data_IF_636474263609
#
_entry.id   IF_636474263609
#
_cell.length_a   1.000
_cell.length_b   1.000
_cell.length_c   1.000
_cell.angle_alpha   90.00
_cell.angle_beta   90.00
_cell.angle_gamma   90.00
#
_symmetry.space_group_name_H-M   'P 1'
#
loop_
_entity.id
_entity.type
_entity.pdbx_description
1 polymer ?
#
# COMPACT_ATOMS: atom_id res chain seq x y z
N UNK A 1 -4.26 -10.30 2.10
CA UNK A 1 -3.53 -8.83 1.42
C UNK A 1 -2.20 -9.29 1.08
N UNK A 2 -1.50 -9.90 -0.29
CA UNK A 2 -0.48 -9.71 -0.42
C UNK A 2 0.82 -8.73 -0.08
N UNK A 3 0.30 -7.49 -0.23
CA UNK A 3 0.80 -6.18 -0.07
C UNK A 3 0.09 -5.58 0.39
N UNK A 4 -0.47 -5.91 1.53
CA UNK A 4 -0.81 -4.72 2.42
C UNK A 4 0.17 -3.66 3.30
N UNK A 5 1.07 -4.77 3.76
CA UNK A 5 2.36 -4.59 4.64
C UNK A 5 2.85 -3.34 3.97
N UNK A 6 3.34 -3.44 2.24
CA UNK A 6 4.04 -2.95 1.52
C UNK A 6 3.64 -1.64 1.82
N UNK A 7 2.41 -1.82 1.18
CA UNK A 7 1.56 -0.42 1.21
C UNK A 7 1.97 0.32 1.88
N UNK A 8 1.27 0.28 3.06
CA UNK A 8 1.28 0.62 4.53
C UNK A 8 2.62 1.08 4.95
N UNK A 9 3.42 0.73 4.83
CA UNK A 9 5.20 0.97 4.87
C UNK A 9 5.19 2.44 3.94
N UNK A 10 5.11 2.40 2.42
CA UNK A 10 5.01 3.33 1.72
C UNK A 10 3.83 4.56 2.23
N UNK A 11 3.01 4.14 3.48
CA UNK A 11 2.02 5.15 3.45
C UNK A 11 2.55 6.30 4.45
N UNK A 12 3.21 5.48 5.24
CA UNK A 12 3.89 6.74 6.60
C UNK A 12 5.20 6.16 7.55
N UNK A 13 5.07 4.56 7.30
CA UNK A 13 5.05 3.92 8.85
C UNK A 13 6.52 3.09 8.99
N UNK A 14 7.78 4.24 9.13
CA UNK A 14 9.19 3.58 9.14
C UNK A 14 9.38 2.43 10.49
N UNK A 15 8.32 2.17 11.30
CA UNK A 15 8.54 1.55 12.34
C UNK A 15 7.88 0.20 12.21
N UNK A 16 8.73 -1.28 12.32
CA UNK A 16 8.57 -2.24 12.48
C UNK A 16 6.98 -2.79 13.21
N UNK A 17 6.68 -2.18 14.40
CA UNK A 17 5.42 -2.09 15.02
C UNK A 17 4.72 -1.59 14.91
N UNK A 18 4.30 -0.14 14.47
CA UNK A 18 3.56 0.56 13.53
C UNK A 18 2.75 -0.58 12.62
N UNK A 19 3.62 -1.17 11.74
CA UNK A 19 3.62 -1.71 10.16
C UNK A 19 2.85 -3.21 10.68
N UNK A 20 3.34 -4.10 12.01
CA UNK A 20 2.34 -5.02 12.27
C UNK A 20 1.13 -5.27 12.57
N UNK A 21 0.79 -3.85 13.62
CA UNK A 21 -0.15 -3.50 13.90
C UNK A 21 -1.34 -2.98 12.96
N UNK A 22 -0.95 -2.17 11.82
CA UNK A 22 -1.64 -2.22 10.76
C UNK A 22 -1.88 -3.38 10.26
N UNK A 23 -0.78 -4.45 9.69
CA UNK A 23 -1.29 -5.69 9.30
C UNK A 23 -2.46 -6.59 9.92
N UNK A 24 -2.68 -6.07 11.00
CA UNK A 24 -3.32 -6.85 11.88
C UNK A 24 -4.84 -6.09 11.97
N UNK A 25 -5.03 -4.82 11.49
CA UNK A 25 -5.88 -3.97 11.87
C UNK A 25 -6.85 -4.16 9.92
N UNK A 26 -5.77 -4.03 9.43
CA UNK A 26 -6.55 -4.54 7.87
C UNK A 26 -7.50 -6.10 7.99
N UNK A 27 -6.26 -7.15 8.58
CA UNK A 27 -7.13 -8.68 8.82
C UNK A 27 -8.81 -8.16 9.34
N UNK A 28 -8.30 -7.81 10.26
CA UNK A 28 -9.44 -7.17 11.36
C UNK A 28 -11.19 -6.56 10.91
N UNK A 29 -10.09 -5.64 10.04
CA UNK A 29 -11.24 -4.94 8.87
C UNK A 29 -11.92 -5.92 8.08
N UNK A 30 -11.24 -6.86 7.23
CA UNK A 30 -11.72 -7.76 6.09
C UNK A 30 -12.60 -8.62 7.09
N UNK A 31 -12.70 -9.18 8.33
CA UNK A 31 -13.32 -10.11 9.25
C UNK A 31 -14.45 -9.48 9.39
N UNK A 32 -14.60 -8.53 9.92
CA UNK A 32 -16.10 -7.12 9.96
C UNK A 32 -16.62 -6.89 8.65
N UNK A 33 -16.30 -6.78 7.99
CA UNK A 33 -16.23 -6.63 6.72
C UNK A 33 -17.13 -7.96 5.99
N UNK A 34 -16.44 -9.23 6.46
CA UNK A 34 -17.42 -10.27 6.08
C UNK A 34 -18.11 -10.34 6.73
N UNK A 35 -18.35 -10.11 8.12
CA UNK A 35 -19.89 -10.39 8.78
C UNK A 35 -21.14 -9.44 8.44
N UNK A 36 -20.21 -7.78 8.12
CA UNK A 36 -21.49 -7.04 7.21
C UNK A 36 -21.94 -7.40 6.36
N UNK A 37 -20.74 -8.69 5.15
CA UNK A 37 -21.27 -8.68 3.94
C UNK A 37 -22.53 -10.20 4.23
N UNK A 38 -22.66 -10.57 5.00
CA UNK A 38 -23.34 -12.17 5.31
C UNK A 38 -24.54 -11.25 5.72
N UNK A 39 -24.85 -10.12 6.27
CA UNK A 39 -25.82 -9.51 6.69
C UNK A 39 -26.36 -8.62 5.25
N UNK A 40 -25.57 -8.32 5.03
CA UNK A 40 -26.24 -7.21 3.32
C UNK A 40 -26.44 -8.50 2.72
N UNK A 41 -25.93 -9.01 2.00
CA UNK A 41 -26.29 -10.00 0.53
C UNK A 41 -27.75 -10.61 1.10
N UNK A 42 -28.28 -10.70 2.46
CA UNK A 42 -29.63 -11.62 2.25
C UNK A 42 -30.51 -10.05 1.75
N UNK A 43 -30.15 -8.88 2.45
CA UNK A 43 -31.31 -7.90 2.55
C UNK A 43 -31.11 -6.88 0.94
N UNK A 44 -30.15 -7.00 0.44
CA UNK A 44 -30.19 -6.04 -0.86
C UNK A 44 -30.04 -6.36 -2.18
N UNK A 45 -29.82 -7.71 -2.00
CA UNK A 45 -30.01 -8.95 -3.68
C UNK A 45 -28.20 -8.41 -3.94
N UNK A 46 -28.03 -9.54 -4.32
CA UNK A 46 -26.55 -9.84 -5.10
C UNK A 46 -26.24 -9.61 -6.07
N UNK A 47 -26.91 -8.79 -7.20
CA UNK A 47 -26.76 -8.17 -8.33
C UNK A 47 -26.36 -6.85 -8.36
N UNK A 48 -27.12 -5.80 -7.32
CA UNK A 48 -26.84 -4.39 -6.44
C UNK A 48 -25.52 -4.61 -5.91
N UNK A 49 -25.31 -5.62 -5.07
CA UNK A 49 -24.00 -5.19 -4.16
C UNK A 49 -22.98 -5.38 -5.01
N UNK A 50 -22.90 -6.44 -5.87
CA UNK A 50 -21.45 -6.53 -6.73
C UNK A 50 -21.61 -4.67 -7.59
N UNK A 51 -22.39 -4.26 -8.39
CA UNK A 51 -22.52 -2.70 -8.80
C UNK A 51 -22.38 -1.75 -8.04
N UNK A 52 -22.77 -1.85 -6.58
CA UNK A 52 -22.57 -0.89 -5.28
C UNK A 52 -20.91 -1.07 -5.07
N UNK A 53 -20.41 -2.63 -4.71
CA UNK A 53 -19.43 -2.47 -4.34
C UNK A 53 -18.31 -2.20 -5.35
N UNK A 54 -18.29 -1.85 -6.98
CA UNK A 54 -17.91 -2.03 -7.59
C UNK A 54 -17.16 0.26 -8.31
N UNK A 55 -18.74 0.72 -7.85
CA UNK A 55 -18.38 1.61 -7.83
C UNK A 55 -17.91 2.39 -6.71
N UNK A 56 -17.59 1.57 -5.51
CA UNK A 56 -17.49 2.19 -3.97
C UNK A 56 -15.99 1.74 -4.29
N UNK A 57 -15.30 0.65 -4.84
CA UNK A 57 -13.77 0.39 -5.08
C UNK A 57 -13.03 1.61 -6.18
N UNK A 58 -13.69 1.79 -6.98
CA UNK A 58 -13.36 2.79 -8.20
C UNK A 58 -13.10 4.29 -7.61
N UNK A 59 -14.16 4.90 -6.21
CA UNK A 59 -14.10 6.03 -6.04
C UNK A 59 -13.14 5.56 -4.90
N UNK A 60 -13.19 5.01 -4.03
CA UNK A 60 -11.86 5.00 -3.43
C UNK A 60 -10.25 4.52 -3.91
N UNK A 61 -10.14 4.10 -4.92
CA UNK A 61 -8.60 3.74 -5.84
C UNK A 61 -8.75 5.14 -6.01
N UNK A 62 -9.35 5.98 -6.52
CA UNK A 62 -9.39 7.24 -7.28
C UNK A 62 -8.43 7.92 -6.30
N UNK A 63 -9.85 8.35 -5.18
CA UNK A 63 -8.84 9.06 -4.18
C UNK A 63 -7.85 8.65 -3.10
N UNK A 64 -7.18 7.52 -3.20
CA UNK A 64 -6.13 6.87 -3.20
C UNK A 64 -5.14 7.45 -4.04
N UNK A 65 -5.33 7.17 -5.35
CA UNK A 65 -4.71 7.93 -6.42
C UNK A 65 -3.90 9.38 -6.24
N UNK A 66 -5.41 10.54 -5.62
CA UNK A 66 -4.90 12.00 -5.15
C UNK A 66 -4.05 11.83 -3.92
N UNK A 67 -4.62 10.94 -3.28
CA UNK A 67 -3.98 11.12 -1.94
C UNK A 67 -2.06 10.70 -1.92
N UNK A 68 -1.85 10.19 -3.04
CA UNK A 68 -0.43 9.76 -2.96
C UNK A 68 0.19 10.81 -3.74
N UNK A 69 -0.48 11.78 -4.72
CA UNK A 69 0.01 12.86 -5.33
C UNK A 69 -0.12 13.82 -4.36
N UNK A 70 -0.91 14.03 -3.91
CA UNK A 70 -1.06 15.10 -2.48
C UNK A 70 0.37 14.79 -1.46
N UNK A 71 0.59 13.72 -1.31
CA UNK A 71 1.76 12.84 -0.19
C UNK A 71 2.98 12.93 -1.41
N UNK A 72 3.14 13.17 -2.37
CA UNK A 72 4.53 13.44 -3.20
C UNK A 72 4.88 14.87 -3.05
N UNK A 73 3.94 15.54 -3.65
CA UNK A 73 4.20 16.85 -3.71
C UNK A 73 4.44 17.61 -2.19
N UNK A 74 3.64 16.86 -1.02
CA UNK A 74 3.67 17.84 0.46
C UNK A 74 5.25 17.14 1.27
N UNK A 75 5.80 16.29 -0.10
CA UNK A 75 7.01 15.65 1.09
C UNK A 75 7.42 16.69 1.61
N UNK A 76 9.03 16.26 2.65
CA UNK A 76 9.82 16.90 3.30
C UNK A 76 10.85 17.00 2.38
N UNK A 77 11.44 18.18 2.18
CA UNK A 77 12.69 18.41 1.79
C UNK A 77 14.11 17.99 2.11
N UNK A 78 14.64 17.52 1.47
CA UNK A 78 16.50 17.28 1.82
C UNK A 78 16.84 17.98 2.11
N UNK A 79 17.64 18.22 3.38
CA UNK A 79 18.95 19.23 3.99
C UNK A 79 20.40 19.40 3.31
N UNK A 80 20.79 19.45 2.26
CA UNK A 80 22.25 19.00 2.23
C UNK A 80 23.18 18.74 2.92
N UNK A 81 23.01 19.77 4.21
CA UNK A 81 23.88 20.49 4.89
C UNK A 81 23.91 19.10 6.17
N UNK A 82 22.48 18.56 6.83
CA UNK A 82 22.26 17.21 7.34
C UNK A 82 22.77 16.16 6.58
N UNK A 83 22.72 15.91 5.58
CA UNK A 83 23.16 14.62 4.36
C UNK A 83 24.60 14.79 4.80
N UNK A 84 25.39 15.89 5.05
CA UNK A 84 27.28 15.46 4.19
C UNK A 84 27.33 15.88 6.06
N UNK A 85 26.51 15.91 7.00
CA UNK A 85 27.06 15.86 8.28
C UNK A 85 27.55 14.22 8.46
N UNK A 86 27.29 13.31 7.96
CA UNK A 86 27.43 11.94 8.40
C UNK A 86 28.63 11.73 7.39
N UNK A 87 29.34 12.59 6.56
CA UNK A 87 30.38 11.85 5.73
C UNK A 87 29.69 11.62 4.20
N UNK A 88 30.74 12.62 2.87
CA UNK A 88 30.33 12.18 1.80
C UNK A 88 30.18 10.58 1.58
N UNK A 89 31.17 9.55 2.22
CA UNK A 89 30.89 8.33 1.77
C UNK A 89 29.50 7.74 2.29
N UNK A 90 28.82 8.44 3.12
CA UNK A 90 27.76 7.52 3.77
C UNK A 90 26.38 8.29 2.95
N UNK A 91 26.57 8.53 1.84
CA UNK A 91 25.45 9.39 1.27
C UNK A 91 25.31 8.68 0.00
N UNK A 92 23.85 8.67 -0.53
CA UNK A 92 23.70 8.16 -1.54
C UNK A 92 24.27 8.95 -2.96
N UNK A 93 25.11 8.19 -3.92
CA UNK A 93 25.80 8.79 -5.08
C UNK A 93 24.87 9.48 -6.32
N UNK A 94 24.00 8.78 -6.29
CA UNK A 94 22.21 9.53 -6.96
C UNK A 94 22.04 10.92 -6.47
N UNK A 95 22.16 11.20 -4.92
CA UNK A 95 22.03 12.44 -4.63
C UNK A 95 23.76 13.58 -4.83
N UNK A 96 24.82 12.78 -4.72
CA UNK A 96 25.99 13.32 -5.08
C UNK A 96 26.02 13.92 -6.58
N UNK A 97 25.54 13.08 -7.47
CA UNK A 97 25.99 13.36 -8.91
C UNK A 97 24.21 14.22 -9.68
N UNK A 98 23.42 14.66 -8.46
CA UNK A 98 22.32 15.35 -9.09
C UNK A 98 22.37 17.09 -9.28
N UNK A 99 21.99 17.72 -10.41
CA UNK A 99 22.42 19.00 -11.30
C UNK A 99 21.58 19.89 -10.00
N UNK A 100 20.58 19.76 -9.08
CA UNK A 100 19.98 20.81 -8.34
C UNK A 100 19.36 19.66 -7.06
N UNK A 101 20.53 20.32 -6.27
CA UNK A 101 19.77 19.48 -4.75
C UNK A 101 19.14 19.86 -3.77
N UNK A 102 18.29 21.27 -4.15
CA UNK A 102 17.63 21.92 -3.52
C UNK A 102 15.94 21.21 -4.01
N UNK A 103 16.02 20.64 -5.21
CA UNK A 103 14.51 19.94 -5.80
C UNK A 103 14.32 18.39 -5.23
N UNK A 104 15.40 17.89 -4.55
CA UNK A 104 15.41 17.18 -3.67
C UNK A 104 14.39 16.71 -2.73
N UNK A 105 13.43 15.70 -2.23
CA UNK A 105 12.51 15.66 -1.26
C UNK A 105 12.68 14.25 -1.22
N UNK A 106 12.40 13.65 0.01
CA UNK A 106 12.10 12.82 0.84
C UNK A 106 11.81 11.34 -0.10
N UNK A 107 10.97 11.44 -1.20
CA UNK A 107 10.68 10.49 -1.98
C UNK A 107 11.90 9.77 -3.20
N UNK A 108 12.13 10.87 -3.64
CA UNK A 108 13.83 10.96 -4.69
C UNK A 108 14.72 10.15 -3.55
N UNK A 109 14.80 10.05 -2.39
CA UNK A 109 16.01 9.31 -1.61
C UNK A 109 15.44 8.06 -1.25
N UNK A 110 16.59 7.54 -1.58
CA UNK A 110 16.60 5.47 -1.32
C UNK A 110 16.19 5.32 0.15
N UNK A 111 16.70 6.36 1.25
CA UNK A 111 16.51 6.30 2.51
C UNK A 111 16.81 7.17 3.26
N UNK A 112 15.50 8.14 3.86
CA UNK A 112 15.48 8.92 4.30
C UNK A 112 15.54 8.61 5.85
N UNK A 113 16.61 10.10 6.49
CA UNK A 113 16.49 10.65 7.95
C UNK A 113 16.10 11.86 7.73
N UNK A 114 15.54 12.20 8.93
CA UNK A 114 14.85 13.60 9.08
C UNK A 114 15.64 14.36 8.75
N UNK A 115 15.88 15.25 7.59
CA UNK A 115 16.19 16.35 6.98
C UNK A 115 17.60 15.67 5.73
N UNK A 116 17.99 14.43 6.11
CA UNK A 116 19.20 13.89 5.53
C UNK A 116 18.79 12.72 4.35
N UNK A 117 19.70 12.84 2.93
CA UNK A 117 19.64 11.11 2.51
C UNK A 117 21.17 10.35 2.93
N UNK A 118 20.67 8.94 3.28
CA UNK A 118 21.58 8.50 3.32
C UNK A 118 21.72 6.88 3.05
N UNK A 119 23.34 6.30 2.21
CA UNK A 119 23.56 5.14 2.08
C UNK A 119 23.85 4.33 3.28
N UNK A 120 22.23 3.53 3.93
CA UNK A 120 22.50 3.07 5.12
C UNK A 120 23.50 1.77 5.28
N UNK A 121 24.91 1.75 6.08
CA UNK A 121 26.15 0.51 6.53
C UNK A 121 25.69 0.75 7.73
N UNK A 122 26.34 -0.42 8.39
CA UNK A 122 26.05 -0.76 9.60
C UNK A 122 26.49 0.06 10.97
N UNK A 123 27.10 1.01 10.35
CA UNK A 123 28.02 1.82 11.14
C UNK A 123 27.19 3.30 11.44
N UNK A 124 26.51 3.69 10.24
CA UNK A 124 25.83 4.81 10.63
C UNK A 124 24.35 3.97 11.36
N UNK A 125 23.51 2.88 10.88
CA UNK A 125 22.65 2.23 12.12
C UNK A 125 23.06 2.18 13.11
N UNK A 126 24.05 2.19 13.41
CA UNK A 126 24.58 2.38 15.03
C UNK A 126 24.80 3.55 15.55
N UNK A 127 25.05 4.60 14.90
CA UNK A 127 25.40 5.84 14.60
C UNK A 127 23.74 7.06 15.41
N UNK A 128 23.09 6.44 13.80
CA UNK A 128 21.54 6.58 14.40
C UNK A 128 20.83 5.73 15.53
N UNK A 129 20.99 4.64 15.80
CA UNK A 129 20.37 4.28 17.22
C UNK A 129 21.05 4.87 18.34
N UNK A 130 21.89 5.37 18.64
CA UNK A 130 22.37 5.98 19.58
C UNK A 130 22.20 7.53 20.31
N UNK A 131 21.52 8.31 18.61
CA UNK A 131 20.81 9.56 18.63
C UNK A 131 19.25 9.44 18.84
N UNK A 132 18.96 7.72 19.31
CA UNK A 132 17.20 7.97 19.48
C UNK A 132 16.60 8.31 18.46
N UNK A 133 17.09 8.35 16.89
CA UNK A 133 16.36 8.83 15.79
C UNK A 133 16.25 7.72 14.85
N UNK A 134 14.92 7.86 14.32
CA UNK A 134 14.13 6.97 13.40
C UNK A 134 14.33 6.92 11.82
N UNK A 135 15.05 5.80 11.18
CA UNK A 135 15.36 5.63 10.39
C UNK A 135 14.33 5.33 9.22
N UNK A 136 13.90 6.35 8.15
CA UNK A 136 12.84 5.64 6.92
C UNK A 136 14.08 5.12 5.80
N UNK A 137 12.87 4.10 5.68
CA UNK A 137 13.56 2.97 4.52
C UNK A 137 12.57 2.30 3.14
N UNK A 138 11.38 2.81 3.68
CA UNK A 138 10.17 2.74 2.84
C UNK A 138 9.34 3.82 2.78
N UNK A 139 9.55 4.66 3.17
CA UNK A 139 8.13 5.78 3.15
C UNK A 139 8.45 6.92 3.90
N UNK A 140 7.64 8.03 3.49
CA UNK A 140 8.29 9.31 4.18
C UNK A 140 7.18 9.93 4.80
N UNK A 141 7.69 10.61 5.99
CA UNK A 141 6.52 11.19 7.16
C UNK A 141 5.84 12.23 6.81
N UNK A 142 4.63 12.11 5.93
CA UNK A 142 3.75 13.32 5.91
C UNK A 142 2.37 13.40 6.78
N UNK A 143 1.74 14.32 6.67
CA UNK A 143 0.38 13.96 7.97
C UNK A 143 -0.50 13.74 6.96
N UNK A 144 -0.58 13.44 5.55
CA UNK A 144 -1.77 13.33 5.04
C UNK A 144 -1.95 11.12 4.95
N UNK A 145 -0.67 10.69 5.41
CA UNK A 145 -0.35 9.29 5.40
C UNK A 145 -1.60 8.24 6.23
N UNK A 146 -2.19 9.12 7.24
CA UNK A 146 -3.23 8.63 8.15
C UNK A 146 -4.42 8.54 7.37
N UNK A 147 -4.58 9.24 6.58
CA UNK A 147 -5.87 9.49 5.65
C UNK A 147 -6.17 8.59 4.55
N UNK A 148 -4.66 8.11 4.09
CA UNK A 148 -4.48 7.13 3.40
C UNK A 148 -5.02 5.68 3.48
N UNK A 149 -4.31 5.51 4.84
CA UNK A 149 -4.49 4.20 6.26
C UNK A 149 -6.20 3.81 6.05
N UNK A 150 -6.88 5.44 6.42
CA UNK A 150 -8.75 5.28 6.96
C UNK A 150 -9.45 4.86 5.10
N UNK A 151 -8.68 5.34 4.42
CA UNK A 151 -9.29 5.43 2.52
C UNK A 151 -9.36 3.56 2.52
N UNK A 152 -7.64 2.61 2.96
CA UNK A 152 -7.42 2.10 2.48
C UNK A 152 -8.55 0.70 3.23
N UNK A 153 -8.87 1.22 4.28
CA UNK A 153 -9.57 0.91 5.39
C UNK A 153 -11.33 0.61 4.54
N UNK A 154 -11.75 1.48 4.00
CA UNK A 154 -12.79 1.66 3.23
C UNK A 154 -12.70 1.08 2.37
N UNK A 155 -11.95 1.05 1.35
CA UNK A 155 -11.60 0.13 0.43
C UNK A 155 -11.69 -1.18 0.92
N UNK A 156 -11.05 -1.87 1.83
CA UNK A 156 -11.36 -3.28 1.99
C UNK A 156 -12.46 -3.51 2.56
N UNK A 157 -13.56 -2.18 3.46
CA UNK A 157 -15.20 -2.78 3.86
C UNK A 157 -15.84 -2.76 2.82
N UNK A 158 -15.42 -2.12 1.57
CA UNK A 158 -16.42 -1.96 0.60
C UNK A 158 -15.58 -3.31 -0.45
N UNK A 159 -14.54 -3.51 -0.65
CA UNK A 159 -14.59 -4.98 -1.70
C UNK A 159 -15.23 -5.93 -1.10
N UNK A 160 -15.00 -6.61 0.32
CA UNK A 160 -15.18 -7.34 1.06
C UNK A 160 -16.51 -8.12 0.78
N UNK A 161 -17.86 -7.44 0.90
CA UNK A 161 -18.97 -7.88 0.48
C UNK A 161 -19.15 -7.56 -0.93
N UNK A 162 -18.67 -7.43 -1.90
CA UNK A 162 -18.90 -6.67 -2.59
C UNK A 162 -18.12 -8.04 -3.95
N UNK A 163 -16.93 -7.86 -4.41
CA UNK A 163 -16.06 -8.47 -5.16
C UNK A 163 -15.20 -9.70 -4.12
N UNK A 164 -15.13 -9.56 -3.17
CA UNK A 164 -14.77 -10.55 -2.01
C UNK A 164 -16.10 -11.61 -1.98
N UNK A 165 -17.52 -11.82 -1.91
CA UNK A 165 -18.00 -13.17 -1.76
C UNK A 165 -18.92 -13.21 -2.42
N UNK A 166 -19.53 -12.32 -3.56
CA UNK A 166 -21.15 -11.74 -4.61
C UNK A 166 -20.29 -13.02 -5.56
N UNK A 167 -18.89 -13.27 -6.33
CA UNK A 167 -18.48 -13.73 -7.38
C UNK A 167 -18.55 -15.04 -7.10
N UNK A 168 -17.89 -15.81 -6.48
CA UNK A 168 -18.25 -16.93 -5.38
C UNK A 168 -19.70 -17.38 -5.43
N UNK A 169 -20.70 -16.98 -4.81
CA UNK A 169 -22.31 -17.34 -4.34
C UNK A 169 -22.32 -16.79 -6.53
N UNK A 170 -22.76 -16.29 -6.76
CA UNK A 170 -23.07 -16.34 -7.88
C UNK A 170 -22.74 -17.36 -9.20
N UNK A 171 -21.28 -17.64 -9.23
CA UNK A 171 -20.94 -18.76 -9.52
C UNK A 171 -21.48 -20.19 -9.21
N UNK A 172 -21.57 -20.30 -8.17
CA UNK A 172 -23.01 -21.40 -8.18
C UNK A 172 -23.93 -21.51 -8.38
N UNK A 173 -24.56 -20.21 -8.35
CA UNK A 173 -26.02 -20.23 -8.95
C UNK A 173 -26.39 -20.19 -10.38
N UNK A 174 -25.45 -19.39 -11.52
CA UNK A 174 -25.35 -19.57 -12.74
C UNK A 174 -25.19 -20.81 -13.59
N UNK A 175 -25.10 -21.80 -12.72
CA UNK A 175 -24.38 -23.36 -13.29
C UNK A 175 -25.17 -24.56 -13.19
N UNK A 176 -25.53 -25.65 -13.75
CA UNK A 176 -26.47 -26.37 -13.28
C UNK A 176 -25.56 -27.22 -12.67
N UNK A 177 -26.22 -28.39 -12.16
CA UNK A 177 -25.60 -29.31 -11.27
C UNK A 177 -24.95 -30.15 -11.72
N UNK A 178 -24.63 -30.62 -13.11
CA UNK A 178 -24.36 -31.05 -13.75
C UNK A 178 -22.46 -31.02 -14.36
N UNK A 179 -22.47 -29.61 -14.57
CA UNK A 179 -21.52 -28.30 -15.29
C UNK A 179 -20.90 -27.52 -14.23
N UNK A 180 -21.44 -27.47 -12.85
CA UNK A 180 -21.02 -26.34 -11.71
C UNK A 180 -19.76 -26.98 -11.28
N UNK A 181 -19.31 -27.94 -10.87
CA UNK A 181 -17.71 -28.28 -11.04
C UNK A 181 -16.54 -27.90 -11.89
N UNK A 182 -17.41 -27.78 -12.93
CA UNK A 182 -16.24 -27.42 -14.47
C UNK A 182 -15.89 -25.64 -14.03
N UNK A 183 -17.03 -25.14 -14.41
CA UNK A 183 -17.26 -23.88 -14.25
C UNK A 183 -16.59 -23.43 -12.93
N UNK A 184 -16.83 -24.03 -11.85
CA UNK A 184 -16.16 -23.74 -10.48
C UNK A 184 -14.10 -23.94 -10.53
N UNK A 185 -13.86 -24.80 -11.22
CA UNK A 185 -12.60 -24.95 -11.41
C UNK A 185 -12.12 -23.94 -12.30
N UNK A 186 -12.83 -23.54 -13.50
CA UNK A 186 -12.46 -22.46 -14.67
C UNK A 186 -12.55 -21.11 -13.69
N UNK A 187 -13.26 -20.69 -12.99
CA UNK A 187 -13.20 -19.61 -12.15
C UNK A 187 -12.24 -19.62 -10.80
N UNK A 188 -11.80 -20.58 -10.45
CA UNK A 188 -10.43 -20.85 -9.60
C UNK A 188 -9.36 -20.65 -10.45
N UNK A 189 -9.16 -21.06 -11.53
CA UNK A 189 -8.04 -21.10 -12.06
C UNK A 189 -7.38 -19.51 -12.99
N UNK A 190 -8.91 -18.71 -13.27
CA UNK A 190 -9.09 -17.43 -13.49
C UNK A 190 -8.68 -16.62 -12.69
N UNK A 191 -8.92 -16.54 -11.00
CA UNK A 191 -8.41 -16.03 -9.85
C UNK A 191 -6.93 -16.16 -10.00
N UNK A 192 -6.64 -17.39 -9.79
CA UNK A 192 -5.23 -17.23 -9.42
C UNK A 192 -4.30 -17.29 -10.54
N UNK A 193 -4.76 -17.17 -11.91
CA UNK A 193 -3.67 -16.18 -12.49
C UNK A 193 -3.76 -15.01 -12.69
N UNK A 194 -5.10 -14.12 -12.29
CA UNK A 194 -5.22 -12.72 -11.97
C UNK A 194 -4.26 -12.14 -10.65
N UNK A 195 -4.42 -13.19 -10.03
CA UNK A 195 -3.31 -12.77 -8.73
C UNK A 195 -2.03 -13.25 -8.98
N UNK A 196 -1.79 -14.05 -9.57
CA UNK A 196 -0.10 -14.27 -9.93
C UNK A 196 -0.27 -12.49 -10.53
N UNK A 197 -0.42 -12.13 -11.68
CA UNK A 197 -0.18 -11.17 -12.35
C UNK A 197 0.00 -9.97 -11.37
N UNK A 198 -0.50 -9.65 -11.09
CA UNK A 198 -0.94 -8.39 -9.76
C UNK A 198 0.30 -8.81 -8.68
N UNK A 199 0.53 -10.03 -8.38
CA UNK A 199 1.74 -10.13 -7.62
C UNK A 199 2.98 -9.79 -8.31
N UNK A 200 3.24 -9.83 -9.51
CA UNK A 200 4.47 -10.05 -10.35
C UNK A 200 4.84 -8.52 -10.48
N UNK A 201 3.58 -8.08 -11.08
CA UNK A 201 3.32 -6.50 -11.73
C UNK A 201 3.91 -5.23 -10.29
N UNK A 202 2.79 -5.79 -9.31
CA UNK A 202 2.46 -4.65 -8.17
C UNK A 202 4.24 -4.04 -7.78
N UNK A 203 4.97 -4.80 -7.64
CA UNK A 203 6.49 -4.70 -6.86
C UNK A 203 6.90 -3.71 -8.04
N UNK A 204 7.12 -4.30 -9.02
CA UNK A 204 7.91 -3.00 -10.39
C UNK A 204 7.22 -2.08 -10.70
N UNK A 205 5.70 -1.75 -10.55
CA UNK A 205 5.17 -0.74 -10.58
C UNK A 205 5.75 0.19 -9.07
N UNK A 206 5.75 -0.32 -8.24
CA UNK A 206 6.10 0.71 -6.69
C UNK A 206 7.37 0.87 -6.74
N UNK A 207 8.58 0.64 -7.79
CA UNK A 207 9.82 0.91 -8.03
C UNK A 207 9.96 1.63 -8.48
N UNK A 208 9.29 1.72 -9.60
CA UNK A 208 8.70 2.79 -10.86
C UNK A 208 8.10 4.10 -10.52
N UNK A 209 7.24 3.88 -9.54
CA UNK A 209 6.40 5.15 -9.39
C UNK A 209 6.62 5.53 -8.11
N UNK A 210 7.47 4.94 -6.95
CA UNK A 210 7.78 5.20 -5.75
C UNK A 210 9.55 6.25 -5.50
N UNK A 211 10.18 5.66 -6.97
CA UNK A 211 11.58 6.16 -7.29
C UNK A 211 11.31 7.10 -8.28
N UNK A 212 11.06 8.55 -8.25
CA UNK A 212 11.18 9.47 -8.80
C UNK A 212 12.26 10.90 -8.25
#
# INVERSE_FOLDING_TARGET
>A
MYYSSTIVQLARFASNKTVLALSLITSGLNVVGSIVSRFFVDRFGRRRLMIISMFGIIICLIALSVMFHETSIHAPPVSSLESFHFGRNSTCSSFLQAPDVSSWNCMSCLKYHPGACLAITDAIQGSCHKERRTLYTQGCPTKFGIFAVLLLGLYIISYSPGMGTAPWIVNFEIYPLRHRRMGGGIAVVSNWISNLIVSETFLTLTETLGCS
#
